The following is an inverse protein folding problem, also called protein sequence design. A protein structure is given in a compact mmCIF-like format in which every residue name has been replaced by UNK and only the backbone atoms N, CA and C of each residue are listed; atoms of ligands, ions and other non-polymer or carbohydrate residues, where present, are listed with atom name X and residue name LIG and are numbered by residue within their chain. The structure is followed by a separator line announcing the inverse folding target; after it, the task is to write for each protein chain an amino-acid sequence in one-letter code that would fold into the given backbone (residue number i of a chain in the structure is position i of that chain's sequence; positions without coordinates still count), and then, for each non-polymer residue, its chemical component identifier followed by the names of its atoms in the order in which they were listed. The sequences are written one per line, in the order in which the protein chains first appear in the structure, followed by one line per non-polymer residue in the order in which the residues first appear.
data_IF_674008812917
#
_entry.id   IF_674008812917
#
_cell.length_a   1.000
_cell.length_b   1.000
_cell.length_c   1.000
_cell.angle_alpha   90.00
_cell.angle_beta   90.00
_cell.angle_gamma   90.00
#
_symmetry.space_group_name_H-M   'P 1'
#
loop_
_entity.id
_entity.type
_entity.pdbx_description
1 polymer ?
#
# COMPACT_ATOMS: atom_id res chain seq x y z
N UNK A 1 -19.26 -6.72 -19.20
CA UNK A 1 -17.55 -6.40 -18.82
C UNK A 1 -17.49 -8.21 -18.43
N UNK A 2 -16.42 -8.49 -19.62
CA UNK A 2 -15.85 -9.97 -19.04
C UNK A 2 -15.01 -9.59 -17.96
N UNK A 3 -15.12 -10.57 -16.90
CA UNK A 3 -14.14 -10.91 -15.73
C UNK A 3 -13.25 -11.46 -15.85
N UNK A 4 -12.25 -11.16 -16.77
CA UNK A 4 -10.66 -12.20 -16.61
C UNK A 4 -10.21 -12.35 -15.72
N UNK A 5 -10.32 -13.58 -15.83
CA UNK A 5 -10.46 -14.89 -14.63
C UNK A 5 -9.01 -14.60 -14.74
N UNK A 6 -8.20 -13.67 -13.52
CA UNK A 6 -6.82 -13.93 -13.43
C UNK A 6 -6.12 -14.92 -13.15
N UNK A 7 -5.36 -15.62 -13.41
CA UNK A 7 -4.89 -17.00 -12.85
C UNK A 7 -4.17 -16.80 -11.60
N UNK A 8 -4.70 -17.49 -10.59
CA UNK A 8 -4.36 -17.73 -9.25
C UNK A 8 -2.83 -18.71 -9.00
N UNK A 9 -2.04 -18.39 -10.17
CA UNK A 9 -0.59 -19.12 -10.17
C UNK A 9 0.47 -18.97 -8.94
N UNK A 10 -0.05 -17.87 -8.16
CA UNK A 10 0.56 -17.76 -7.09
C UNK A 10 0.35 -18.63 -5.78
N UNK A 11 1.11 -18.82 -5.01
CA UNK A 11 0.59 -19.65 -3.80
C UNK A 11 1.10 -18.70 -1.99
N UNK A 12 0.10 -19.13 -1.60
CA UNK A 12 0.10 -18.53 0.11
C UNK A 12 0.18 -19.45 0.95
N UNK A 13 1.26 -19.92 1.67
CA UNK A 13 1.48 -20.88 2.31
C UNK A 13 1.31 -20.18 3.85
N UNK A 14 0.05 -21.19 4.78
CA UNK A 14 -0.56 -20.26 5.99
C UNK A 14 -0.34 -22.07 7.14
N UNK A 15 -0.18 -21.77 7.92
CA UNK A 15 -0.14 -22.91 9.11
C UNK A 15 -0.88 -22.10 10.17
N UNK A 16 -1.81 -23.15 10.84
CA UNK A 16 -3.00 -22.74 11.17
C UNK A 16 -3.30 -24.10 12.46
N UNK A 17 -3.73 -23.95 13.57
CA UNK A 17 -3.95 -24.96 14.90
C UNK A 17 -5.53 -25.40 13.90
N UNK A 18 -5.85 -26.61 14.19
CA UNK A 18 -7.08 -27.68 14.52
C UNK A 18 -8.16 -26.42 14.48
N UNK A 19 -7.88 -25.94 15.61
CA UNK A 19 -9.51 -25.57 16.04
C UNK A 19 -9.85 -24.12 15.34
N UNK A 20 -8.80 -23.15 14.62
CA UNK A 20 -8.53 -22.38 13.70
C UNK A 20 -9.32 -22.77 12.62
N UNK A 21 -8.73 -24.23 11.66
CA UNK A 21 -8.90 -24.44 10.73
C UNK A 21 -10.43 -24.85 10.49
N UNK A 22 -11.11 -25.78 12.15
CA UNK A 22 -12.24 -26.31 12.23
C UNK A 22 -13.32 -24.98 12.18
N UNK A 23 -12.86 -23.11 12.76
CA UNK A 23 -13.69 -22.67 12.51
C UNK A 23 -13.84 -21.88 11.13
N UNK A 24 -13.01 -21.45 10.43
CA UNK A 24 -12.55 -20.93 8.75
C UNK A 24 -13.67 -22.24 8.17
N UNK A 25 -13.43 -23.44 8.74
CA UNK A 25 -14.27 -24.52 7.35
C UNK A 25 -15.58 -23.95 7.59
N UNK A 26 -16.17 -23.93 8.88
CA UNK A 26 -17.77 -23.74 9.58
C UNK A 26 -17.65 -22.16 8.92
N UNK A 27 -17.32 -21.49 9.23
CA UNK A 27 -17.53 -20.04 8.07
C UNK A 27 -17.73 -20.02 6.75
N UNK A 28 -16.54 -20.54 6.32
CA UNK A 28 -17.23 -20.72 4.93
C UNK A 28 -17.64 -21.65 4.37
N UNK A 29 -18.39 -22.21 5.10
CA UNK A 29 -19.37 -23.35 4.67
C UNK A 29 -20.93 -22.52 4.86
N UNK A 30 -21.07 -21.40 5.88
CA UNK A 30 -22.21 -20.70 5.81
C UNK A 30 -21.92 -19.61 4.87
N UNK A 31 -20.94 -19.38 4.47
CA UNK A 31 -21.12 -18.24 3.49
C UNK A 31 -21.25 -18.69 2.23
N UNK A 32 -20.92 -19.94 1.86
CA UNK A 32 -21.36 -21.19 0.45
C UNK A 32 -19.77 -20.63 -0.58
N UNK A 33 -18.70 -20.44 0.48
CA UNK A 33 -17.55 -20.43 -0.26
C UNK A 33 -16.47 -21.81 0.09
N UNK A 34 -15.41 -21.77 -0.55
CA UNK A 34 -14.28 -22.46 0.12
C UNK A 34 -13.71 -21.75 1.35
N UNK A 35 -12.64 -22.35 1.69
CA UNK A 35 -11.80 -21.87 2.71
C UNK A 35 -10.64 -21.22 2.09
N UNK A 36 -10.40 -21.34 1.20
CA UNK A 36 -9.26 -19.93 0.49
C UNK A 36 -10.32 -18.65 0.14
N UNK A 37 -11.07 -18.90 -0.60
CA UNK A 37 -12.14 -17.58 -1.16
C UNK A 37 -12.73 -16.89 0.07
N UNK A 38 -12.86 -17.99 1.27
CA UNK A 38 -13.29 -17.20 2.45
C UNK A 38 -12.13 -16.30 2.98
N UNK A 39 -11.54 -16.87 3.29
CA UNK A 39 -9.87 -16.58 3.89
C UNK A 39 -9.43 -14.80 3.29
N UNK A 40 -9.51 -15.22 1.71
CA UNK A 40 -9.03 -13.91 0.72
C UNK A 40 -10.18 -12.89 0.50
N UNK A 41 -11.69 -13.43 1.01
CA UNK A 41 -12.47 -12.44 0.92
C UNK A 41 -12.65 -11.71 2.33
N UNK A 42 -12.22 -11.99 3.47
CA UNK A 42 -11.93 -11.35 4.58
C UNK A 42 -10.85 -10.08 4.33
N UNK A 43 -9.60 -11.23 3.83
CA UNK A 43 -8.44 -10.30 4.57
C UNK A 43 -8.00 -9.16 3.26
N UNK A 44 -8.59 -9.56 2.15
CA UNK A 44 -8.23 -8.60 1.00
C UNK A 44 -8.35 -7.00 1.09
N UNK A 45 -9.67 -6.90 2.23
CA UNK A 45 -9.87 -5.48 2.57
C UNK A 45 -8.84 -4.81 3.25
N UNK A 46 -8.61 -5.74 4.41
CA UNK A 46 -7.62 -4.87 5.05
C UNK A 46 -6.47 -4.58 4.65
N UNK A 47 -5.74 -6.04 3.67
CA UNK A 47 -4.65 -5.39 2.86
C UNK A 47 -4.64 -4.64 2.01
N UNK A 48 -5.50 -4.10 1.39
CA UNK A 48 -5.56 -2.68 0.82
C UNK A 48 -5.68 -1.56 1.38
N UNK A 49 -6.34 -1.60 3.03
CA UNK A 49 -6.49 -0.59 3.49
C UNK A 49 -4.97 -0.07 4.26
N UNK A 50 -4.45 -1.37 4.73
CA UNK A 50 -2.89 -1.08 5.08
C UNK A 50 -2.10 -0.62 3.86
N UNK A 51 -2.16 -0.58 3.01
CA UNK A 51 -1.35 -0.04 1.75
C UNK A 51 -1.51 1.60 1.20
N UNK A 52 -2.83 1.55 0.97
CA UNK A 52 -3.85 2.93 1.16
C UNK A 52 -3.27 4.06 1.96
N UNK A 53 -3.53 3.55 3.57
CA UNK A 53 -3.19 4.52 4.44
C UNK A 53 -1.20 4.96 4.64
N UNK A 54 -0.65 3.38 3.94
CA UNK A 54 0.83 3.58 4.02
C UNK A 54 1.46 5.02 2.53
N UNK A 55 0.60 4.49 1.37
CA UNK A 55 1.25 5.04 0.40
C UNK A 55 0.16 6.23 0.22
N UNK A 56 -1.13 7.01 0.36
CA UNK A 56 -1.75 7.97 0.79
C UNK A 56 -1.56 8.74 1.69
N UNK A 57 -1.15 10.42 0.93
CA UNK A 57 -1.68 11.57 1.69
C UNK A 57 -2.75 11.84 1.32
N UNK A 58 -3.75 12.22 2.79
CA UNK A 58 -4.88 12.62 2.35
C UNK A 58 -4.51 14.12 2.86
N UNK A 59 -5.11 14.82 1.62
CA UNK A 59 -4.62 16.65 2.42
C UNK A 59 -6.26 17.15 2.30
N UNK A 60 -6.38 18.19 2.86
CA UNK A 60 -7.24 18.86 3.29
C UNK A 60 -7.64 19.59 1.98
N UNK A 61 -9.06 20.16 1.93
CA UNK A 61 -8.99 21.47 0.54
C UNK A 61 -8.14 22.66 0.37
N UNK A 62 -7.87 23.01 1.64
CA UNK A 62 -6.57 24.36 1.57
C UNK A 62 -5.51 23.11 1.18
N UNK A 63 -4.94 22.72 1.88
CA UNK A 63 -3.55 21.71 1.53
C UNK A 63 -3.35 21.58 0.29
N UNK A 64 -4.43 20.76 -0.62
CA UNK A 64 -4.93 20.04 -1.81
C UNK A 64 -4.56 21.82 -2.98
N UNK A 65 -4.97 22.79 -2.66
CA UNK A 65 -4.59 24.08 -3.48
C UNK A 65 -3.26 24.34 -3.37
N UNK A 66 -3.03 24.62 -1.88
CA UNK A 66 -1.76 24.95 -1.72
C UNK A 66 -0.75 24.21 -2.23
N UNK A 67 -0.89 22.40 -2.84
CA UNK A 67 0.38 21.52 -3.42
C UNK A 67 -0.40 22.33 -4.89
N UNK A 68 -1.28 22.24 -5.05
CA UNK A 68 -1.41 22.48 -6.75
C UNK A 68 -0.56 23.93 -7.09
N UNK A 69 -0.77 24.86 -6.35
CA UNK A 69 0.10 26.24 -6.55
C UNK A 69 1.40 26.47 -6.51
N UNK A 70 1.98 25.57 -5.71
CA UNK A 70 3.65 24.71 -5.49
C UNK A 70 4.15 23.89 -6.99
N UNK A 71 3.10 23.33 -7.16
CA UNK A 71 3.60 22.75 -8.87
C UNK A 71 3.03 23.33 -10.17
N UNK A 72 2.26 24.28 -9.90
CA UNK A 72 1.93 24.90 -10.98
C UNK A 72 3.00 26.25 -10.94
N UNK A 73 3.40 26.51 -9.85
CA UNK A 73 4.08 28.07 -9.39
C UNK A 73 5.59 27.58 -9.39
N UNK A 74 6.07 26.88 -9.35
CA UNK A 74 7.45 26.03 -8.36
C UNK A 74 8.17 27.51 -7.88
N UNK A 75 8.60 27.39 -6.41
CA UNK A 75 9.60 28.97 -6.03
C UNK A 75 10.98 28.36 -6.19
N UNK A 76 11.93 29.31 -6.33
CA UNK A 76 13.00 29.23 -5.96
C UNK A 76 13.68 27.97 -4.95
N UNK A 77 14.73 27.66 -5.21
CA UNK A 77 15.12 26.62 -4.14
C UNK A 77 15.92 28.09 -3.03
N UNK A 78 15.29 27.27 -1.87
CA UNK A 78 16.28 28.25 -0.60
C UNK A 78 17.30 27.83 -0.57
N UNK A 79 18.48 29.11 0.01
CA UNK A 79 19.42 28.66 0.25
C UNK A 79 19.80 27.79 1.16
N UNK A 80 19.27 27.43 2.17
CA UNK A 80 19.58 26.29 2.54
C UNK A 80 19.39 24.90 2.14
N UNK A 81 18.47 24.78 1.15
CA UNK A 81 18.43 23.70 0.04
C UNK A 81 19.52 23.76 -0.45
N UNK A 82 19.63 24.60 -1.12
CA UNK A 82 21.09 24.67 -1.96
C UNK A 82 22.22 24.39 -1.56
N UNK A 83 22.60 24.56 0.13
CA UNK A 83 23.67 24.06 0.89
C UNK A 83 23.63 22.82 1.24
N UNK A 84 21.94 21.82 1.68
CA UNK A 84 22.07 20.56 2.07
C UNK A 84 22.86 19.93 0.72
N UNK A 85 21.55 20.39 -0.35
CA UNK A 85 22.17 19.21 -1.64
C UNK A 85 23.61 19.35 -2.00
N UNK A 86 24.11 20.62 -2.15
CA UNK A 86 25.67 20.19 -2.26
C UNK A 86 26.41 19.42 -1.19
N UNK A 87 25.79 19.13 0.31
CA UNK A 87 26.96 18.50 0.95
C UNK A 87 26.54 16.76 0.78
N UNK A 88 25.38 16.76 0.48
CA UNK A 88 24.73 15.30 -0.23
C UNK A 88 25.58 15.03 -1.09
N UNK A 89 26.01 15.72 -2.70
CA UNK A 89 27.14 15.50 -3.76
C UNK A 89 28.57 15.33 -2.99
N UNK A 90 28.98 15.91 -2.45
CA UNK A 90 30.47 15.92 -1.62
C UNK A 90 30.15 14.81 -0.82
N UNK A 91 29.42 14.05 -0.23
CA UNK A 91 29.73 12.73 0.35
C UNK A 91 29.08 11.97 -0.21
N UNK A 92 28.54 11.59 -1.66
CA UNK A 92 28.89 10.69 -2.22
C UNK A 92 29.80 10.35 -2.91
N UNK A 93 30.95 11.28 -3.80
CA UNK A 93 31.37 11.74 -4.01
C UNK A 93 32.99 11.06 -3.26
N UNK A 94 32.79 11.25 -1.94
CA UNK A 94 33.98 10.89 -1.15
C UNK A 94 33.97 9.15 -0.73
N UNK A 95 33.31 8.40 -1.61
CA UNK A 95 33.44 7.19 -1.83
C UNK A 95 33.45 6.28 -2.48
N UNK A 96 34.12 6.59 -3.20
CA UNK A 96 34.50 6.80 -4.91
C UNK A 96 35.94 6.72 -4.38
#
# INVERSE_FOLDING_TARGET
MAQMQANRDDRIELRTTRDEKRLLTAAAAHERLDVTSFIMRAVLPAAREVVENAERISLSERDSLRVLDLLENPPAPTPALLAAARRRIARDGKSA
#
